data_IF_460998541017
#
_entry.id   IF_460998541017
#
_cell.length_a   1.000
_cell.length_b   1.000
_cell.length_c   1.000
_cell.angle_alpha   90.00
_cell.angle_beta   90.00
_cell.angle_gamma   90.00
#
_symmetry.space_group_name_H-M   'P 1'
#
loop_
_entity.id
_entity.type
_entity.pdbx_description
1 polymer ?
#
# COMPACT_ATOMS: atom_id res chain seq x y z
N UNK A 1 28.92 23.38 -6.71
CA UNK A 1 27.77 24.10 -5.57
C UNK A 1 26.07 23.75 -5.80
N UNK A 2 25.89 24.50 -6.68
CA UNK A 2 24.35 24.72 -7.38
C UNK A 2 24.09 23.26 -8.11
N UNK A 3 24.80 22.93 -9.12
CA UNK A 3 24.59 21.96 -9.62
C UNK A 3 24.47 20.72 -8.88
N UNK A 4 25.51 20.39 -7.43
CA UNK A 4 25.20 19.18 -7.08
C UNK A 4 23.47 19.20 -6.01
N UNK A 5 24.09 20.87 -5.67
CA UNK A 5 22.36 20.81 -4.61
C UNK A 5 20.92 20.45 -5.24
N UNK A 6 21.05 21.09 -7.01
CA UNK A 6 20.14 20.49 -7.78
C UNK A 6 19.94 18.77 -8.04
N UNK A 7 21.37 18.73 -8.14
CA UNK A 7 21.12 17.30 -8.23
C UNK A 7 20.61 16.30 -7.04
N UNK A 8 20.94 16.56 -6.41
CA UNK A 8 19.95 16.49 -4.80
C UNK A 8 18.81 16.38 -4.33
N UNK A 9 18.20 17.33 -4.94
CA UNK A 9 17.06 18.07 -4.84
C UNK A 9 16.03 16.46 -5.81
N UNK A 10 16.72 16.89 -7.37
CA UNK A 10 16.30 15.88 -8.30
C UNK A 10 16.01 14.64 -7.43
N UNK A 11 17.29 14.32 -6.88
CA UNK A 11 17.34 12.36 -6.60
C UNK A 11 16.16 12.53 -5.39
N UNK A 12 15.87 13.33 -4.59
CA UNK A 12 14.83 13.01 -3.65
C UNK A 12 13.73 13.23 -3.76
N UNK A 13 13.10 14.10 -5.08
CA UNK A 13 11.75 14.05 -5.43
C UNK A 13 11.65 13.08 -6.39
N UNK A 14 12.64 12.26 -6.77
CA UNK A 14 12.59 11.25 -7.93
C UNK A 14 12.43 9.90 -6.78
N UNK A 15 13.03 9.87 -5.81
CA UNK A 15 12.70 8.21 -4.52
C UNK A 15 11.18 9.14 -3.85
N UNK A 16 11.34 10.32 -3.55
CA UNK A 16 9.87 10.41 -3.07
C UNK A 16 8.71 10.02 -3.63
N UNK A 17 8.60 10.26 -4.87
CA UNK A 17 7.76 10.15 -6.13
C UNK A 17 7.74 8.24 -6.47
N UNK A 18 9.25 8.09 -6.74
CA UNK A 18 8.41 6.57 -6.59
C UNK A 18 7.85 5.45 -5.48
N UNK A 19 8.72 6.33 -4.19
CA UNK A 19 7.38 5.88 -3.08
C UNK A 19 6.15 6.32 -2.87
N UNK A 20 6.31 7.29 -3.26
CA UNK A 20 4.09 7.69 -3.62
C UNK A 20 4.07 7.28 -4.44
N UNK A 21 4.57 6.70 -5.78
CA UNK A 21 3.47 5.55 -6.81
C UNK A 21 3.34 4.54 -6.01
N UNK A 22 4.21 3.90 -5.39
CA UNK A 22 4.45 2.70 -5.26
C UNK A 22 2.92 2.40 -4.22
N UNK A 23 2.95 3.37 -2.92
CA UNK A 23 2.06 3.19 -2.10
C UNK A 23 0.74 3.38 -2.50
N UNK A 24 0.53 4.36 -3.77
CA UNK A 24 -0.51 4.57 -4.30
C UNK A 24 -1.52 3.13 -4.83
N UNK A 25 -0.28 2.85 -5.73
CA UNK A 25 -0.45 1.88 -6.27
C UNK A 25 -1.15 0.48 -5.20
N UNK A 26 -0.39 0.16 -3.79
CA UNK A 26 -0.71 -0.37 -3.28
C UNK A 26 -2.02 -0.38 -2.12
N UNK A 27 -2.43 0.78 -1.70
CA UNK A 27 -3.47 1.54 -1.68
C UNK A 27 -4.52 0.82 -2.71
N UNK A 28 -5.00 1.07 -3.46
CA UNK A 28 -5.58 0.97 -5.12
C UNK A 28 -5.80 -0.93 -4.76
N UNK A 29 -4.56 -1.64 -4.74
CA UNK A 29 -4.96 -2.92 -4.73
C UNK A 29 -5.76 -3.24 -3.35
N UNK A 30 -5.36 -2.92 -2.46
CA UNK A 30 -6.07 -2.86 -0.97
C UNK A 30 -7.57 -2.64 -0.83
N UNK A 31 -7.82 -1.59 -1.44
CA UNK A 31 -8.89 -0.85 -1.81
C UNK A 31 -10.13 -1.90 -2.50
N UNK A 32 -9.25 -2.52 -3.90
CA UNK A 32 -9.77 -3.22 -4.79
C UNK A 32 -10.27 -4.46 -3.92
N UNK A 33 -9.45 -4.65 -2.77
CA UNK A 33 -9.32 -5.95 -2.44
C UNK A 33 -10.77 -5.78 -1.40
N UNK A 34 -10.98 -5.16 -0.80
CA UNK A 34 -12.20 -4.79 -0.17
C UNK A 34 -13.47 -4.71 -1.00
N UNK A 35 -13.39 -4.01 -2.08
CA UNK A 35 -14.39 -4.06 -3.20
C UNK A 35 -15.38 -5.46 -3.63
N UNK A 36 -13.87 -6.12 -3.94
CA UNK A 36 -14.26 -7.55 -4.26
C UNK A 36 -15.10 -8.33 -3.01
N UNK A 37 -14.02 -8.41 -1.78
CA UNK A 37 -15.14 -9.02 -0.56
C UNK A 37 -16.49 -8.49 -0.27
N UNK A 38 -16.73 -7.80 -1.48
CA UNK A 38 -18.56 -7.46 -0.88
C UNK A 38 -19.26 -7.88 -1.40
N UNK A 39 -18.36 -8.93 -3.00
CA UNK A 39 -19.22 -9.85 -4.06
C UNK A 39 -19.14 -11.35 -3.47
N UNK A 40 -20.33 -11.85 -3.53
CA UNK A 40 -20.27 -13.50 -3.62
C UNK A 40 -19.41 -13.94 -4.54
N UNK A 41 -18.71 -15.24 -4.15
CA UNK A 41 -17.57 -15.93 -5.02
C UNK A 41 -16.91 -15.23 -6.09
N UNK A 42 -16.18 -16.56 -6.94
CA UNK A 42 -15.09 -16.02 -8.29
C UNK A 42 -16.14 -15.45 -9.33
N UNK A 43 -15.14 -14.71 -9.86
CA UNK A 43 -16.54 -14.01 -11.10
C UNK A 43 -16.14 -14.78 -11.95
N UNK A 44 -16.96 -14.61 -13.10
CA UNK A 44 -17.43 -15.82 -13.94
C UNK A 44 -16.52 -15.23 -15.35
N UNK A 45 -16.41 -13.81 -15.55
CA UNK A 45 -15.54 -13.31 -16.72
C UNK A 45 -14.04 -13.72 -16.69
N UNK A 46 -13.56 -13.87 -17.50
CA UNK A 46 -11.98 -14.07 -17.82
C UNK A 46 -11.70 -13.44 -17.33
N UNK A 47 -12.04 -11.81 -17.96
CA UNK A 47 -11.13 -10.52 -17.62
C UNK A 47 -11.33 -10.35 -15.99
N UNK A 48 -12.50 -10.35 -15.32
CA UNK A 48 -12.71 -10.05 -14.01
C UNK A 48 -11.95 -11.28 -13.34
N UNK A 49 -11.73 -12.60 -13.72
CA UNK A 49 -10.72 -13.41 -13.21
C UNK A 49 -9.08 -13.11 -13.28
N UNK A 50 -8.75 -12.69 -14.13
CA UNK A 50 -7.81 -12.20 -14.04
C UNK A 50 -7.53 -10.82 -13.22
N UNK A 51 -8.13 -9.76 -13.02
CA UNK A 51 -7.93 -8.47 -12.17
C UNK A 51 -7.73 -9.31 -10.95
N UNK A 52 -9.37 -10.25 -10.52
CA UNK A 52 -9.51 -10.62 -8.97
C UNK A 52 -7.93 -11.39 -8.26
N UNK A 53 -7.53 -12.32 -9.20
CA UNK A 53 -6.10 -12.85 -8.92
C UNK A 53 -5.16 -11.99 -8.82
N UNK A 54 -5.21 -10.51 -9.99
CA UNK A 54 -3.80 -10.08 -9.78
C UNK A 54 -3.86 -8.88 -8.02
N UNK A 55 -5.15 -8.47 -8.19
CA UNK A 55 -5.28 -8.07 -6.68
C UNK A 55 -5.08 -8.90 -5.53
N UNK A 56 -5.50 -10.22 -5.97
CA UNK A 56 -5.33 -11.25 -4.24
C UNK A 56 -3.79 -11.29 -4.40
N UNK A 57 -2.97 -11.61 -5.39
CA UNK A 57 -1.57 -11.81 -5.33
C UNK A 57 -0.63 -10.71 -4.79
N UNK A 58 -1.39 -9.46 -4.73
CA UNK A 58 -0.50 -8.27 -4.48
C UNK A 58 -1.41 -7.98 -2.87
N UNK A 59 -2.27 -7.83 -2.76
CA UNK A 59 -3.29 -8.04 -1.36
C UNK A 59 -2.79 -8.73 -0.54
N UNK A 60 -2.76 -9.96 -0.96
CA UNK A 60 -2.67 -11.27 0.34
C UNK A 60 -1.09 -11.08 0.81
N UNK A 61 -0.12 -10.78 0.45
CA UNK A 61 0.89 -10.88 1.13
C UNK A 61 1.07 -9.96 2.55
N UNK A 62 0.01 -8.67 2.07
CA UNK A 62 0.20 -7.60 3.00
C UNK A 62 -0.95 -7.69 4.29
N UNK A 63 -2.44 -8.48 3.59
CA UNK A 63 -3.13 -8.75 4.63
C UNK A 63 -2.89 -9.72 5.48
N UNK A 64 -2.58 -11.12 5.00
CA UNK A 64 -2.52 -12.48 5.85
C UNK A 64 -1.70 -12.09 6.84
N UNK A 65 -0.15 -11.38 7.25
CA UNK A 65 0.09 -11.53 8.60
C UNK A 65 -0.83 -10.44 9.46
N UNK A 66 -1.13 -9.57 9.03
CA UNK A 66 -2.70 -8.65 9.68
C UNK A 66 -3.62 -9.29 10.13
N UNK A 67 -4.06 -10.51 8.93
CA UNK A 67 -5.34 -11.62 9.51
C UNK A 67 -4.82 -12.46 10.46
N UNK A 68 -3.93 -12.78 11.16
CA UNK A 68 -3.48 -13.48 11.55
C UNK A 68 -3.33 -13.35 12.97
N UNK A 69 -3.43 -12.25 12.85
CA UNK A 69 -3.15 -11.28 14.79
C UNK A 69 -4.34 -10.54 14.89
N UNK A 70 -5.17 -10.19 14.05
CA UNK A 70 -6.50 -9.08 14.37
C UNK A 70 -7.48 -10.07 14.15
N UNK A 71 -8.45 -10.28 15.13
CA UNK A 71 -9.49 -10.95 15.08
C UNK A 71 -10.32 -10.30 14.04
N UNK A 72 -11.56 -11.37 13.17
CA UNK A 72 -12.77 -10.57 12.98
C UNK A 72 -13.57 -9.97 13.59
N UNK A 73 -13.97 -8.83 13.39
CA UNK A 73 -15.17 -8.15 14.16
C UNK A 73 -16.52 -9.08 13.77
N UNK A 74 -16.79 -9.64 14.99
CA UNK A 74 -18.40 -10.04 14.87
C UNK A 74 -19.48 -8.91 15.03
N UNK A 75 -20.18 -8.60 14.21
CA UNK A 75 -21.29 -8.11 14.85
C UNK A 75 -23.05 -8.43 14.42
N UNK A 76 -23.50 -8.80 14.76
CA UNK A 76 -25.06 -9.64 14.46
C UNK A 76 -25.25 -10.27 13.72
N UNK A 77 -23.82 -11.45 13.22
CA UNK A 77 -24.28 -12.14 12.36
C UNK A 77 -22.87 -11.51 11.13
N UNK A 78 -22.57 -10.82 10.69
CA UNK A 78 -21.96 -10.11 10.05
C UNK A 78 -20.57 -9.49 10.66
N UNK A 79 -19.35 -10.64 9.64
CA UNK A 79 -18.21 -10.66 10.01
C UNK A 79 -17.64 -9.41 9.63
N UNK A 80 -16.45 -8.57 10.26
CA UNK A 80 -15.89 -6.91 9.45
C UNK A 80 -14.60 -7.19 9.55
N UNK A 81 -14.21 -7.63 8.70
CA UNK A 81 -12.40 -7.55 8.64
C UNK A 81 -11.45 -6.51 8.73
N UNK A 82 -11.30 -6.38 9.31
CA UNK A 82 -10.38 -5.34 9.97
C UNK A 82 -8.95 -4.73 9.02
N UNK A 83 -8.42 -6.28 8.73
CA UNK A 83 -6.77 -6.01 7.96
C UNK A 83 -6.76 -4.87 7.24
N UNK A 84 -7.54 -4.70 5.85
CA UNK A 84 -7.50 -3.78 5.09
C UNK A 84 -7.29 -2.43 5.86
N UNK A 85 -8.14 -2.16 6.85
CA UNK A 85 -8.09 -0.72 7.82
C UNK A 85 -6.49 -0.61 7.98
N UNK A 86 -6.07 -1.55 8.93
CA UNK A 86 -4.89 -1.52 9.70
C UNK A 86 -3.62 -1.44 8.28
N UNK A 87 -3.72 -2.34 7.49
CA UNK A 87 -2.77 -2.45 5.98
C UNK A 87 -2.70 -0.73 5.57
N UNK A 88 -3.88 -0.13 5.60
CA UNK A 88 -4.02 1.31 5.06
C UNK A 88 -3.42 2.40 5.94
N UNK A 89 -3.75 1.99 7.05
CA UNK A 89 -3.03 2.95 8.49
C UNK A 89 -1.81 2.49 8.17
N UNK A 90 -1.07 0.96 8.54
CA UNK A 90 0.27 0.68 8.40
C UNK A 90 1.37 0.99 7.82
N UNK A 91 0.54 1.34 5.91
CA UNK A 91 1.08 1.60 4.77
C UNK A 91 1.48 3.10 5.08
N UNK A 92 0.32 4.07 5.63
CA UNK A 92 0.85 5.27 5.56
C UNK A 92 1.69 5.59 6.48
N UNK A 93 2.07 5.03 7.62
CA UNK A 93 3.45 5.24 8.68
C UNK A 93 4.36 4.92 7.37
N UNK A 94 4.24 3.56 7.11
CA UNK A 94 5.86 3.28 6.18
C UNK A 94 6.41 4.40 5.24
N UNK A 95 4.56 4.88 4.60
CA UNK A 95 5.47 6.19 3.30
C UNK A 95 5.82 7.04 4.51
N UNK A 96 5.16 7.57 5.09
CA UNK A 96 5.79 8.67 6.06
C UNK A 96 7.05 8.32 6.84
N UNK A 97 7.56 7.29 7.38
CA UNK A 97 8.33 7.08 7.45
C UNK A 97 9.67 7.02 6.85
N UNK A 98 9.45 6.33 5.14
CA UNK A 98 10.36 6.34 4.43
C UNK A 98 10.76 7.65 3.60
N UNK A 99 9.73 8.46 3.61
CA UNK A 99 10.19 10.09 3.39
C UNK A 99 10.86 10.76 4.00
N UNK A 100 10.68 10.48 5.50
CA UNK A 100 11.30 11.12 6.35
C UNK A 100 12.98 10.77 6.11
N UNK A 101 12.47 9.20 6.02
CA UNK A 101 14.23 8.85 5.97
C UNK A 101 15.12 9.22 4.71
N UNK A 102 14.40 9.19 3.84
CA UNK A 102 14.83 10.07 2.40
C UNK A 102 15.35 11.70 2.50
N UNK A 103 14.43 12.21 2.94
CA UNK A 103 14.48 13.71 3.26
C UNK A 103 15.80 13.78 4.36
N UNK A 104 16.09 12.98 5.27
CA UNK A 104 17.21 13.19 6.18
C UNK A 104 18.36 12.62 5.91
N UNK A 105 18.33 11.20 5.14
CA UNK A 105 19.43 11.07 5.33
C UNK A 105 20.49 11.02 3.47
N UNK A 106 19.65 11.39 2.30
CA UNK A 106 20.20 11.48 1.45
C UNK A 106 20.27 13.36 1.69
N UNK A 107 18.88 14.43 1.64
CA UNK A 107 18.56 15.36 1.56
C UNK A 107 20.27 16.60 1.99
N UNK A 108 20.58 15.83 3.36
CA UNK A 108 21.73 16.39 4.12
C UNK A 108 23.11 16.23 3.14
N UNK A 109 23.30 15.43 2.42
CA UNK A 109 24.45 14.65 2.30
C UNK A 109 24.83 15.38 0.70
N UNK A 110 23.48 16.13 0.58
CA UNK A 110 23.16 16.87 -1.00
C UNK A 110 23.43 18.56 -0.74
N UNK A 111 23.04 18.93 0.39
CA UNK A 111 22.52 20.07 0.94
C UNK A 111 24.31 20.58 1.39
#
# INVERSE_FOLDING_TARGET
MVLLQQFGYDVVGLLTSLVDYAFYILFGFIIASILFSWFPGYPSSSFMQAVYDAVRAVANPILMPIRSRVPMLQLGGFGIDLSPIIAIFGLSIARTLLTIIIEQFIGPVTG
#
